data_IF_403852545836
#
_entry.id   IF_403852545836
#
_cell.length_a   1.000
_cell.length_b   1.000
_cell.length_c   1.000
_cell.angle_alpha   90.00
_cell.angle_beta   90.00
_cell.angle_gamma   90.00
#
_symmetry.space_group_name_H-M   'P 1'
#
loop_
_entity.id
_entity.type
_entity.pdbx_description
1 polymer ?
#
# COMPACT_ATOMS: atom_id res chain seq x y z
N UNK A 1 17.12 -9.69 1.80
CA UNK A 1 15.90 -9.93 1.00
C UNK A 1 14.67 -9.42 1.54
N UNK A 2 14.62 -9.41 3.16
CA UNK A 2 13.29 -8.67 3.67
C UNK A 2 13.04 -7.28 3.51
N UNK A 3 14.27 -7.07 3.48
CA UNK A 3 14.79 -5.35 3.41
C UNK A 3 14.30 -4.72 2.09
N UNK A 4 14.65 -5.84 1.30
CA UNK A 4 14.87 -5.46 -0.53
C UNK A 4 13.79 -5.39 -0.47
N UNK A 5 12.91 -6.21 -0.08
CA UNK A 5 11.07 -6.58 -0.21
C UNK A 5 10.98 -5.50 0.33
N UNK A 6 10.72 -5.09 1.70
CA UNK A 6 10.28 -3.52 2.04
C UNK A 6 10.75 -2.70 1.09
N UNK A 7 11.89 -1.99 0.60
CA UNK A 7 12.39 -1.24 -0.19
C UNK A 7 11.24 -1.50 -1.71
N UNK A 8 11.08 -2.66 -2.01
CA UNK A 8 10.48 -2.48 -3.92
C UNK A 8 9.21 -2.01 -3.17
N UNK A 9 8.38 -2.34 -1.93
CA UNK A 9 7.09 -2.60 -1.62
C UNK A 9 6.94 -0.71 -1.21
N UNK A 10 7.92 -0.18 -0.82
CA UNK A 10 8.17 1.37 -0.67
C UNK A 10 7.92 1.87 -1.94
N UNK A 11 9.24 1.36 -3.19
CA UNK A 11 8.93 2.18 -4.25
C UNK A 11 7.89 2.19 -4.90
N UNK A 12 6.85 0.91 -4.73
CA UNK A 12 5.61 0.70 -5.73
C UNK A 12 4.49 1.77 -4.58
N UNK A 13 4.19 1.48 -3.65
CA UNK A 13 3.29 2.65 -3.10
C UNK A 13 3.82 4.21 -3.54
N UNK A 14 4.87 4.45 -3.45
CA UNK A 14 5.26 5.54 -3.58
C UNK A 14 4.84 6.23 -5.70
N UNK A 15 5.02 5.16 -5.99
CA UNK A 15 4.13 5.12 -7.26
C UNK A 15 2.92 5.08 -7.58
N UNK A 16 2.23 4.68 -6.74
CA UNK A 16 0.73 4.62 -6.78
C UNK A 16 0.75 5.85 -6.06
N UNK A 17 1.06 6.81 -5.20
CA UNK A 17 0.71 7.98 -4.76
C UNK A 17 1.04 9.05 -5.62
N UNK A 18 1.79 9.18 -6.36
CA UNK A 18 2.03 10.21 -7.47
C UNK A 18 1.20 9.84 -8.44
N UNK A 19 0.67 8.21 -9.23
CA UNK A 19 -0.36 8.38 -9.73
C UNK A 19 -1.83 8.87 -9.43
N UNK A 20 -2.03 8.73 -8.19
CA UNK A 20 -3.29 9.34 -7.44
C UNK A 20 -3.48 10.29 -7.77
N UNK A 21 -2.39 11.33 -7.10
CA UNK A 21 -1.57 12.76 -7.10
C UNK A 21 -2.15 13.62 -9.05
N UNK A 22 -1.77 12.61 -9.49
CA UNK A 22 -1.55 12.74 -11.16
C UNK A 22 -3.04 12.84 -12.03
N UNK A 23 -3.52 11.34 -11.04
CA UNK A 23 -5.12 11.47 -11.57
C UNK A 23 -6.36 12.77 -10.99
N UNK A 24 -5.68 13.25 -9.81
CA UNK A 24 -6.94 13.80 -9.31
C UNK A 24 -6.44 15.51 -9.56
N UNK A 25 -5.29 15.60 -10.29
CA UNK A 25 -4.68 16.95 -11.07
C UNK A 25 -5.32 17.27 -12.03
N UNK A 26 -5.27 16.08 -13.10
CA UNK A 26 -5.07 15.96 -14.59
C UNK A 26 -6.48 15.38 -15.20
N UNK A 27 -7.68 14.45 -14.27
CA UNK A 27 -8.56 13.79 -14.22
C UNK A 27 -9.73 15.23 -13.91
N UNK A 28 -9.56 16.07 -14.66
CA UNK A 28 -11.13 16.77 -14.45
C UNK A 28 -12.63 15.87 -15.29
N UNK A 29 -13.44 16.45 -15.47
CA UNK A 29 -14.99 15.66 -15.63
C UNK A 29 -14.57 15.17 -17.09
N UNK A 30 -13.67 14.96 -17.58
CA UNK A 30 -14.07 15.13 -19.51
C UNK A 30 -12.54 14.59 -19.83
N UNK A 31 -11.80 13.92 -19.44
CA UNK A 31 -10.25 13.25 -19.89
C UNK A 31 -11.23 11.77 -20.32
N UNK A 32 -11.07 11.37 -21.59
CA UNK A 32 -11.87 9.87 -22.08
C UNK A 32 -10.42 8.93 -22.01
N UNK A 33 -9.24 9.24 -21.35
CA UNK A 33 -8.08 8.79 -21.38
C UNK A 33 -8.12 7.20 -20.33
N UNK A 34 -8.98 6.29 -20.48
CA UNK A 34 -8.92 5.27 -19.36
C UNK A 34 -7.40 5.03 -19.14
N UNK A 35 -6.48 5.35 -19.76
CA UNK A 35 -4.68 4.74 -19.61
C UNK A 35 -4.16 4.93 -18.20
N UNK A 36 -4.43 6.22 -17.74
CA UNK A 36 -3.99 6.78 -16.48
C UNK A 36 -4.70 5.56 -15.41
N UNK A 37 -5.54 5.36 -15.82
CA UNK A 37 -6.88 4.53 -14.70
C UNK A 37 -6.48 3.15 -14.52
N UNK A 38 -6.08 2.73 -16.01
CA UNK A 38 -5.60 1.37 -15.88
C UNK A 38 -4.21 0.96 -15.83
N UNK A 39 -3.36 1.94 -15.77
CA UNK A 39 -1.66 1.99 -15.22
C UNK A 39 -2.47 2.25 -13.00
N UNK A 40 -3.26 2.62 -12.98
CA UNK A 40 -3.43 2.66 -11.58
C UNK A 40 -3.53 1.09 -11.08
N UNK A 41 -4.41 0.63 -11.63
CA UNK A 41 -4.75 -0.82 -11.49
C UNK A 41 -4.03 -2.14 -11.65
N UNK A 42 -2.65 -1.99 -12.60
CA UNK A 42 -1.46 -2.35 -12.92
C UNK A 42 -0.48 -2.23 -11.57
N UNK A 43 -0.29 -0.48 -11.26
CA UNK A 43 0.71 -0.70 -10.40
C UNK A 43 0.09 -0.98 -8.80
N UNK A 44 -1.23 -1.12 -8.24
CA UNK A 44 -2.40 -1.41 -7.67
C UNK A 44 -1.84 -2.90 -7.22
N UNK A 45 -2.24 -3.86 -8.76
CA UNK A 45 -1.97 -5.33 -8.39
C UNK A 45 -0.20 -5.81 -8.01
N UNK A 46 0.88 -5.01 -8.80
CA UNK A 46 1.94 -4.94 -8.24
C UNK A 46 2.30 -5.04 -6.77
N UNK A 47 1.67 -3.71 -5.99
CA UNK A 47 1.52 -2.98 -4.81
C UNK A 47 1.11 -4.02 -3.95
N UNK A 48 0.42 -5.08 -4.35
CA UNK A 48 -0.58 -6.16 -3.20
C UNK A 48 0.42 -7.09 -3.31
N UNK A 49 1.01 -7.83 -4.18
CA UNK A 49 1.96 -8.79 -4.59
C UNK A 49 3.30 -8.69 -3.83
N UNK A 50 3.75 -6.86 -3.70
CA UNK A 50 5.17 -7.21 -3.05
C UNK A 50 4.52 -7.16 -1.56
N UNK A 51 3.69 -6.60 -1.18
CA UNK A 51 2.64 -6.74 0.70
C UNK A 51 2.67 -7.94 0.88
N UNK A 52 2.24 -9.16 0.14
CA UNK A 52 2.26 -10.32 0.51
C UNK A 52 3.99 -11.03 0.15
N UNK A 53 4.30 -10.76 -0.46
CA UNK A 53 5.81 -11.29 -0.34
C UNK A 53 6.99 -10.71 0.78
N UNK A 54 6.47 -9.35 1.12
CA UNK A 54 6.74 -8.44 2.51
C UNK A 54 6.13 -9.66 3.81
N UNK A 55 4.83 -9.85 3.62
CA UNK A 55 4.64 -10.89 4.81
C UNK A 55 5.19 -12.13 5.31
N UNK A 56 5.02 -12.64 3.51
CA UNK A 56 5.26 -13.93 3.81
C UNK A 56 6.89 -14.30 4.41
N UNK A 57 8.17 -13.13 3.89
CA UNK A 57 8.99 -13.44 4.62
C UNK A 57 9.35 -12.77 5.96
N UNK A 58 8.47 -12.43 6.20
CA UNK A 58 8.53 -11.76 7.98
C UNK A 58 7.97 -12.66 8.64
N UNK A 59 6.71 -13.31 7.73
CA UNK A 59 6.29 -14.60 8.78
C UNK A 59 7.33 -15.92 8.65
N UNK A 60 8.65 -16.18 7.77
CA UNK A 60 9.69 -16.94 7.93
C UNK A 60 10.72 -16.66 8.87
N UNK A 61 10.59 -14.99 9.23
CA UNK A 61 11.77 -14.82 9.83
C UNK A 61 11.08 -14.77 11.71
N UNK A 62 10.06 -14.87 11.76
CA UNK A 62 9.66 -15.36 12.91
C UNK A 62 10.26 -16.62 13.33
N UNK A 63 10.11 -17.88 12.43
CA UNK A 63 10.80 -19.11 12.65
C UNK A 63 12.42 -19.13 12.52
N UNK A 64 13.07 -18.23 12.11
CA UNK A 64 14.31 -18.09 12.47
C UNK A 64 14.80 -17.33 13.70
N UNK A 65 13.87 -16.63 14.53
CA UNK A 65 14.47 -15.80 15.17
C UNK A 65 13.91 -17.21 16.26
N UNK A 66 12.91 -18.11 16.26
CA UNK A 66 12.65 -19.33 17.62
C UNK A 66 13.26 -20.40 17.16
N UNK A 67 13.95 -20.37 16.16
CA UNK A 67 15.81 -21.49 15.80
C UNK A 67 16.65 -21.15 16.76
N UNK A 68 16.60 -19.78 16.73
CA UNK A 68 18.06 -18.74 17.27
C UNK A 68 17.95 -19.23 18.74
N UNK A 69 16.71 -18.68 19.38
CA UNK A 69 16.59 -19.10 20.49
C UNK A 69 16.80 -20.54 21.30
N UNK A 70 16.78 -21.20 20.26
CA UNK A 70 16.89 -23.37 20.44
C UNK A 70 18.38 -23.13 20.65
N UNK A 71 19.42 -22.33 19.67
CA UNK A 71 20.02 -22.58 19.54
C UNK A 71 21.03 -21.88 20.10
N UNK A 72 20.48 -20.64 20.67
CA UNK A 72 21.23 -20.06 21.89
C UNK A 72 21.58 -21.08 23.23
N UNK A 73 19.93 -21.78 23.47
CA UNK A 73 19.75 -22.72 24.98
C UNK A 73 20.88 -23.99 24.18
N UNK A 74 21.37 -24.35 23.79
CA UNK A 74 21.72 -25.55 23.11
C UNK A 74 23.14 -24.78 23.22
N UNK A 75 23.58 -24.13 22.41
CA UNK A 75 25.38 -23.27 22.41
C UNK A 75 25.48 -23.27 23.96
N UNK A 76 24.62 -22.51 25.42
CA UNK A 76 24.52 -22.54 26.66
C UNK A 76 24.98 -23.75 27.09
N UNK A 77 24.42 -24.89 27.03
CA UNK A 77 24.02 -26.19 27.51
C UNK A 77 25.38 -26.96 27.28
N UNK A 78 25.76 -26.53 26.52
CA UNK A 78 27.38 -26.92 26.20
C UNK A 78 28.76 -26.44 26.18
N UNK A 79 28.62 -25.63 27.01
CA UNK A 79 29.45 -24.36 27.01
C UNK A 79 30.16 -23.97 26.26
N UNK A 80 29.09 -23.16 24.80
CA UNK A 80 29.66 -22.41 23.91
C UNK A 80 28.64 -20.87 23.83
N UNK A 81 28.40 -20.68 25.36
CA UNK A 81 27.79 -19.40 25.38
C UNK A 81 28.23 -18.23 24.92
N UNK A 82 29.46 -17.88 24.68
CA UNK A 82 30.02 -17.09 23.66
C UNK A 82 29.23 -16.56 22.56
N UNK A 83 29.16 -17.81 21.52
CA UNK A 83 28.83 -18.27 19.82
C UNK A 83 27.54 -17.57 20.53
N UNK A 84 26.73 -18.33 20.92
CA UNK A 84 24.85 -18.33 21.45
C UNK A 84 24.72 -16.67 21.67
N UNK A 85 25.68 -15.77 22.27
CA UNK A 85 25.56 -14.84 22.88
C UNK A 85 25.41 -13.76 21.71
N UNK A 86 27.03 -13.88 20.55
CA UNK A 86 27.16 -13.30 19.57
C UNK A 86 25.93 -13.29 18.06
N UNK A 87 25.67 -14.78 17.93
CA UNK A 87 24.47 -15.28 17.11
C UNK A 87 23.12 -14.06 17.52
N UNK A 88 22.62 -14.27 19.03
CA UNK A 88 21.26 -13.44 19.62
C UNK A 88 21.82 -12.25 19.39
N UNK A 89 22.55 -11.53 19.35
CA UNK A 89 22.71 -9.84 19.21
C UNK A 89 22.33 -9.50 17.79
N UNK A 90 23.21 -10.50 16.80
CA UNK A 90 23.27 -10.42 15.61
C UNK A 90 21.65 -10.36 15.06
N UNK A 91 21.27 -11.51 15.75
CA UNK A 91 19.67 -11.19 15.32
C UNK A 91 19.02 -9.71 15.74
N UNK A 92 19.32 -9.75 16.75
CA UNK A 92 18.10 -8.70 17.30
C UNK A 92 18.39 -7.21 16.37
N UNK A 93 20.05 -7.02 16.01
CA UNK A 93 20.37 -5.93 15.29
C UNK A 93 19.46 -6.10 13.58
N UNK A 94 19.41 -7.26 13.32
CA UNK A 94 18.29 -7.28 12.24
C UNK A 94 16.89 -7.15 12.22
N UNK A 95 16.68 -8.20 13.30
CA UNK A 95 14.87 -7.57 13.53
C UNK A 95 15.00 -6.02 14.02
N UNK A 96 15.55 -5.70 14.50
CA UNK A 96 15.29 -3.63 14.75
C UNK A 96 15.59 -3.03 13.28
N UNK A 97 16.37 -3.28 12.23
CA UNK A 97 16.16 -2.85 11.05
C UNK A 97 15.29 -3.12 10.14
N UNK A 98 14.71 -4.52 10.46
CA UNK A 98 13.34 -4.90 10.12
C UNK A 98 12.06 -4.29 10.58
N UNK A 99 12.27 -4.05 11.92
CA UNK A 99 11.40 -2.73 12.18
C UNK A 99 10.98 -2.12 11.73
N UNK A 100 12.01 -1.12 11.51
CA UNK A 100 12.17 0.32 11.07
C UNK A 100 11.86 0.68 9.74
N UNK A 101 12.51 -0.67 8.72
CA UNK A 101 11.69 -0.80 7.50
C UNK A 101 10.22 -1.06 7.36
N UNK A 102 9.71 -1.61 8.38
CA UNK A 102 8.25 -1.66 8.14
C UNK A 102 7.60 -0.54 8.74
N UNK A 103 8.03 0.33 10.20
CA UNK A 103 7.47 1.19 9.81
C UNK A 103 7.50 2.36 8.62
N UNK A 104 8.41 2.58 8.32
CA UNK A 104 8.44 3.26 7.02
C UNK A 104 7.67 3.30 6.39
N UNK A 105 7.18 2.13 5.88
CA UNK A 105 6.55 1.06 4.81
C UNK A 105 4.83 1.52 5.38
N UNK A 106 4.68 1.36 6.62
CA UNK A 106 3.28 1.25 7.36
C UNK A 106 2.83 2.86 7.34
N UNK A 107 3.39 3.41 7.19
CA UNK A 107 3.40 5.15 7.81
C UNK A 107 2.56 6.00 5.98
N UNK A 108 3.76 5.10 5.19
CA UNK A 108 3.57 5.46 3.80
C UNK A 108 2.25 4.92 3.49
N UNK A 109 1.81 3.93 3.89
CA UNK A 109 0.61 3.21 3.51
C UNK A 109 -0.63 3.81 3.78
N UNK A 110 -0.33 4.01 5.35
CA UNK A 110 -1.55 4.99 6.20
C UNK A 110 -1.90 6.26 5.26
N UNK A 111 -0.84 7.33 4.53
CA UNK A 111 -0.75 8.07 4.04
C UNK A 111 -1.08 8.12 3.31
N UNK A 112 -1.15 6.98 2.05
CA UNK A 112 -1.71 6.32 0.68
C UNK A 112 -3.23 6.35 1.13
N UNK A 113 -3.64 5.57 2.14
CA UNK A 113 -5.10 4.91 2.64
C UNK A 113 -5.66 6.51 2.76
N UNK A 114 -5.49 7.31 3.72
CA UNK A 114 -6.00 8.39 3.83
C UNK A 114 -6.22 9.24 2.74
N UNK A 115 -4.97 9.37 1.82
CA UNK A 115 -5.45 10.13 0.33
C UNK A 115 -6.28 9.25 -0.38
N UNK A 116 -6.32 7.95 -0.76
CA UNK A 116 -7.90 7.56 -1.57
C UNK A 116 -9.05 7.38 -0.80
N UNK A 117 -9.38 7.68 0.80
CA UNK A 117 -10.44 7.68 1.07
C UNK A 117 -10.82 9.26 1.08
N UNK A 118 -10.38 9.85 1.14
CA UNK A 118 -10.13 11.36 0.49
C UNK A 118 -11.06 11.51 -0.47
N UNK A 119 -9.84 11.07 -1.40
CA UNK A 119 -10.37 10.79 -3.17
C UNK A 119 -12.11 10.82 -3.08
N UNK A 120 -12.15 9.12 -3.10
CA UNK A 120 -13.39 8.74 -2.89
C UNK A 120 -14.78 9.69 -2.17
N UNK A 121 -14.15 9.78 -0.88
CA UNK A 121 -15.30 11.07 -0.73
C UNK A 121 -15.53 12.39 -1.51
N UNK A 122 -14.65 13.00 -1.80
CA UNK A 122 -14.31 13.96 -3.31
C UNK A 122 -15.30 13.80 -4.05
N UNK A 123 -14.73 12.73 -4.85
CA UNK A 123 -16.25 12.08 -5.80
C UNK A 123 -17.15 11.96 -5.77
N UNK A 124 -17.46 11.39 -4.36
CA UNK A 124 -19.09 10.94 -4.02
C UNK A 124 -19.41 12.43 -4.12
N UNK A 125 -19.24 13.69 -3.75
CA UNK A 125 -19.70 14.96 -3.40
C UNK A 125 -20.13 15.97 -4.70
N UNK A 126 -19.42 15.28 -5.80
CA UNK A 126 -19.08 16.21 -6.84
C UNK A 126 -20.23 15.14 -7.51
N UNK A 127 -20.46 13.75 -7.78
CA UNK A 127 -21.20 13.28 -8.36
C UNK A 127 -22.73 13.74 -8.06
N UNK A 128 -22.86 13.91 -6.48
CA UNK A 128 -24.71 13.83 -6.13
C UNK A 128 -24.77 15.45 -6.69
N UNK A 129 -23.90 16.46 -6.68
CA UNK A 129 -24.15 17.66 -7.14
C UNK A 129 -24.23 18.07 -8.66
N UNK A 130 -23.93 17.03 -9.17
CA UNK A 130 -24.03 16.73 -11.69
C UNK A 130 -25.46 16.33 -11.40
N UNK A 131 -25.71 15.01 -10.24
CA UNK A 131 -27.16 14.83 -10.47
C UNK A 131 -28.43 15.91 -10.69
N UNK A 132 -28.07 16.57 -9.30
CA UNK A 132 -29.02 17.65 -9.11
C UNK A 132 -29.19 18.84 -10.63
N UNK A 133 -28.39 18.82 -11.54
CA UNK A 133 -27.99 20.00 -12.17
C UNK A 133 -28.76 19.20 -13.14
N UNK A 134 -29.37 18.76 -13.62
CA UNK A 134 -29.87 18.50 -14.93
C UNK A 134 -31.50 18.61 -14.87
N UNK A 135 -31.71 19.52 -16.14
CA UNK A 135 -32.90 20.05 -15.96
C UNK A 135 -33.88 19.16 -16.09
N UNK A 136 -35.13 19.20 -15.78
CA UNK A 136 -36.40 18.04 -16.06
C UNK A 136 -36.50 18.95 -17.37
N UNK A 137 -36.35 18.58 -18.59
CA UNK A 137 -36.97 19.14 -19.76
C UNK A 137 -37.93 18.01 -20.61
N UNK A 138 -39.04 17.90 -19.90
CA UNK A 138 -39.80 17.03 -20.20
C UNK A 138 -41.30 17.53 -19.38
N UNK A 139 -41.86 17.87 -19.98
CA UNK A 139 -42.90 18.28 -20.89
C UNK A 139 -43.91 19.42 -21.31
N UNK A 140 -43.66 19.83 -22.46
CA UNK A 140 -44.96 20.41 -22.61
C UNK A 140 -45.10 20.77 -24.57
N UNK A 141 -46.30 19.75 -24.54
CA UNK A 141 -47.36 19.74 -25.94
C UNK A 141 -46.66 20.71 -27.15
N UNK A 142 -46.91 19.79 -28.29
CA UNK A 142 -46.97 19.85 -29.34
C UNK A 142 -48.32 20.69 -29.47
N UNK A 143 -48.93 21.54 -29.94
CA UNK A 143 -50.37 22.64 -30.47
C UNK A 143 -50.05 22.59 -31.75
N UNK A 144 -50.20 21.90 -32.75
CA UNK A 144 -50.34 21.72 -34.33
C UNK A 144 -51.79 22.68 -34.23
N UNK A 145 -51.56 23.89 -35.30
CA UNK A 145 -52.65 24.98 -35.65
C UNK A 145 -54.02 24.58 -36.00
N UNK A 146 -54.67 25.91 -35.94
CA UNK A 146 -55.57 26.15 -36.74
C UNK A 146 -56.09 27.03 -37.20
#
# INVERSE_FOLDING_TARGET
AILDAHEAYWKSLNKLSSLLKRFETEVGPCSGDDSIWLEMIAIREETNRLKADVLSLESRMQSVSGLMEAMAQTAFANGAEYAGICANERLLSAERQIRLAAQKTAMLEDILNRAHRDAVISGADKTDKAEERRPQNDVAAVDVGA
#
